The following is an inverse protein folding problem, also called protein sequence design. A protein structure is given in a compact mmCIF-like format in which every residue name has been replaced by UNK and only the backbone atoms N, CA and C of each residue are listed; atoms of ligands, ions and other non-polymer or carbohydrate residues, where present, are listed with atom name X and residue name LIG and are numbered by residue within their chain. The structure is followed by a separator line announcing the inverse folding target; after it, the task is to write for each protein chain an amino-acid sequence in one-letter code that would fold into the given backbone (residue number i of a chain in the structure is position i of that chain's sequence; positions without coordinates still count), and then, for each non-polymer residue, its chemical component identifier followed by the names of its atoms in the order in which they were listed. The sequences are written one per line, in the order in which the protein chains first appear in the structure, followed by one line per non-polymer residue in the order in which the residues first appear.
data_IF_960467968365
#
_entry.id   IF_960467968365
#
_cell.length_a   1.000
_cell.length_b   1.000
_cell.length_c   1.000
_cell.angle_alpha   90.00
_cell.angle_beta   90.00
_cell.angle_gamma   90.00
#
_symmetry.space_group_name_H-M   'P 1'
#
loop_
_entity.id
_entity.type
_entity.pdbx_description
1 polymer ?
#
# COMPACT_ATOMS: atom_id res chain seq x y z
N UNK A 1 0.85 20.20 -39.98
CA UNK A 1 1.77 19.54 -39.66
C UNK A 1 3.02 19.82 -40.08
N UNK A 2 4.71 19.71 -39.63
CA UNK A 2 4.95 19.16 -38.34
C UNK A 2 5.07 19.80 -37.32
N UNK A 3 6.01 19.77 -36.30
CA UNK A 3 6.06 18.43 -35.92
C UNK A 3 6.34 18.07 -34.19
N UNK A 4 5.91 17.45 -33.59
CA UNK A 4 5.95 16.71 -32.11
C UNK A 4 6.70 17.22 -31.26
N UNK A 5 6.44 17.91 -30.62
CA UNK A 5 6.99 18.55 -28.98
C UNK A 5 7.44 16.91 -28.37
N UNK A 6 8.76 16.39 -28.47
CA UNK A 6 9.60 15.63 -27.67
C UNK A 6 8.77 15.12 -26.54
N UNK A 7 8.63 14.02 -27.30
CA UNK A 7 8.52 12.54 -26.79
C UNK A 7 9.88 12.20 -25.65
N UNK A 8 9.44 13.02 -24.16
CA UNK A 8 10.15 11.68 -23.19
C UNK A 8 10.03 12.45 -21.75
N UNK A 9 9.21 12.03 -21.04
CA UNK A 9 9.26 11.59 -19.81
C UNK A 9 10.77 11.42 -19.24
N UNK A 10 11.76 12.92 -18.41
CA UNK A 10 12.64 12.58 -17.61
C UNK A 10 12.18 11.49 -16.61
N UNK A 11 13.09 10.23 -16.80
CA UNK A 11 12.69 9.05 -16.16
C UNK A 11 13.76 9.32 -14.93
N UNK A 12 13.44 9.34 -13.59
CA UNK A 12 14.62 9.71 -12.46
C UNK A 12 16.10 8.55 -12.87
N UNK A 13 16.40 9.34 -12.06
CA UNK A 13 18.03 8.41 -12.00
C UNK A 13 19.10 8.49 -13.32
N UNK A 14 18.92 8.91 -14.38
CA UNK A 14 19.83 9.38 -15.12
C UNK A 14 20.90 8.34 -15.86
N UNK A 15 20.57 7.34 -15.40
CA UNK A 15 21.09 6.49 -16.14
C UNK A 15 20.45 5.84 -17.17
N UNK A 16 20.79 4.99 -18.30
CA UNK A 16 19.61 4.79 -19.30
C UNK A 16 19.80 2.76 -19.05
N UNK A 17 18.16 2.41 -19.08
CA UNK A 17 18.06 1.19 -18.48
C UNK A 17 19.42 -0.11 -19.36
N UNK A 18 19.79 0.00 -20.29
CA UNK A 18 21.00 -0.21 -21.38
C UNK A 18 21.89 -0.59 -20.41
N UNK A 19 22.77 0.92 -19.74
CA UNK A 19 23.77 0.62 -18.78
C UNK A 19 23.72 0.04 -17.44
N UNK A 20 22.11 -0.04 -17.03
CA UNK A 20 21.70 -0.94 -16.15
C UNK A 20 22.53 -2.66 -16.53
N UNK A 21 21.70 -2.60 -17.34
CA UNK A 21 21.48 -4.06 -18.41
C UNK A 21 22.93 -4.91 -18.07
N UNK A 22 23.81 -4.16 -18.80
CA UNK A 22 25.33 -4.73 -18.84
C UNK A 22 25.77 -4.43 -17.72
N UNK A 23 26.08 -3.39 -16.58
CA UNK A 23 26.75 -3.72 -15.44
C UNK A 23 25.48 -4.98 -14.70
N UNK A 24 24.57 -5.65 -15.27
CA UNK A 24 24.19 -7.18 -14.43
C UNK A 24 24.47 -7.77 -15.16
N UNK A 25 24.96 -7.64 -16.45
CA UNK A 25 25.37 -9.05 -17.63
C UNK A 25 23.95 -9.61 -18.16
N UNK A 26 22.65 -8.42 -18.17
CA UNK A 26 21.78 -9.17 -18.86
C UNK A 26 21.32 -8.50 -19.65
N UNK A 27 20.27 -8.69 -20.99
CA UNK A 27 19.99 -8.10 -21.69
C UNK A 27 19.27 -6.93 -21.43
N UNK A 28 19.06 -6.27 -22.48
CA UNK A 28 17.94 -4.98 -22.59
C UNK A 28 16.61 -5.56 -22.24
N UNK A 29 16.05 -7.06 -23.11
CA UNK A 29 14.97 -7.24 -23.16
C UNK A 29 14.69 -8.16 -22.17
N UNK A 30 16.09 -8.71 -21.14
CA UNK A 30 15.37 -9.40 -19.82
C UNK A 30 15.21 -8.41 -19.01
N UNK A 31 15.84 -7.31 -18.73
CA UNK A 31 15.29 -6.09 -17.76
C UNK A 31 13.84 -5.46 -18.20
N UNK A 32 13.54 -4.79 -19.63
CA UNK A 32 12.14 -4.64 -20.12
C UNK A 32 11.60 -5.86 -19.49
N UNK A 33 11.40 -6.69 -19.48
CA UNK A 33 10.67 -7.68 -19.39
C UNK A 33 10.30 -8.03 -18.19
N UNK A 34 11.52 -8.09 -16.92
CA UNK A 34 11.56 -7.86 -15.15
C UNK A 34 10.93 -6.82 -14.66
N UNK A 35 11.05 -5.65 -15.04
CA UNK A 35 10.35 -4.48 -15.25
C UNK A 35 8.95 -4.42 -15.49
N UNK A 36 8.49 -5.05 -17.06
CA UNK A 36 7.52 -5.10 -17.18
C UNK A 36 6.61 -5.88 -15.62
N UNK A 37 6.90 -6.83 -15.46
CA UNK A 37 6.62 -7.91 -14.48
C UNK A 37 6.33 -7.67 -13.42
N UNK A 38 7.94 -6.23 -12.54
CA UNK A 38 7.53 -6.43 -10.95
C UNK A 38 7.85 -4.72 -11.30
N UNK A 39 7.46 -4.05 -12.01
CA UNK A 39 7.15 -2.13 -11.51
C UNK A 39 5.94 -2.07 -10.96
N UNK A 40 5.06 -2.89 -11.08
CA UNK A 40 3.50 -2.57 -10.60
C UNK A 40 3.74 -3.02 -9.15
N UNK A 41 4.48 -4.10 -8.70
CA UNK A 41 4.24 -4.75 -7.48
C UNK A 41 4.55 -3.71 -6.53
N UNK A 42 5.50 -3.14 -6.44
CA UNK A 42 5.57 -2.45 -5.18
C UNK A 42 4.32 -1.23 -4.96
N UNK A 43 3.75 -0.65 -6.54
CA UNK A 43 2.81 0.05 -6.19
C UNK A 43 0.96 -0.37 -5.62
N UNK A 44 0.97 -2.07 -6.39
CA UNK A 44 0.29 -2.75 -6.00
C UNK A 44 -0.18 -3.26 -4.19
N UNK A 45 1.43 -3.24 -3.99
CA UNK A 45 1.47 -3.27 -2.08
C UNK A 45 1.35 -2.11 -1.01
N UNK A 46 1.93 -1.59 -1.92
CA UNK A 46 1.44 0.19 -1.46
C UNK A 46 -0.06 0.50 -1.11
N UNK A 47 -0.45 -0.01 -2.27
CA UNK A 47 -2.21 0.55 -2.41
C UNK A 47 -2.94 -0.40 -1.11
N UNK A 48 -2.41 -1.97 -1.55
CA UNK A 48 -3.41 -2.86 0.01
C UNK A 48 -2.92 -2.33 1.15
N UNK A 49 -1.55 -2.34 1.66
CA UNK A 49 -1.15 -1.70 2.47
C UNK A 49 -1.91 -0.56 3.21
N UNK A 50 -2.48 0.68 2.21
CA UNK A 50 -2.89 1.95 2.54
C UNK A 50 -4.77 1.27 3.24
N UNK A 51 -5.22 0.46 2.05
CA UNK A 51 -6.08 -0.10 1.93
C UNK A 51 -7.27 -0.40 3.36
N UNK A 52 -5.71 -1.51 3.92
CA UNK A 52 -5.64 -2.43 4.95
C UNK A 52 -5.39 -1.31 6.53
N UNK A 53 -4.62 -0.40 6.30
CA UNK A 53 -4.79 0.85 7.34
C UNK A 53 -5.69 1.19 7.64
N UNK A 54 -6.82 2.11 6.18
CA UNK A 54 -8.19 2.61 6.39
C UNK A 54 -8.95 1.87 7.10
N UNK A 55 -8.84 0.50 6.94
CA UNK A 55 -10.13 -0.45 7.18
C UNK A 55 -9.82 -0.87 9.09
N UNK A 56 -8.71 -0.89 9.45
CA UNK A 56 -7.99 -0.91 10.58
C UNK A 56 -8.39 0.49 11.54
N UNK A 57 -8.24 1.56 10.43
CA UNK A 57 -8.72 2.95 11.72
C UNK A 57 -10.27 2.53 11.73
N UNK A 58 -10.82 2.31 10.27
CA UNK A 58 -12.76 2.28 10.71
C UNK A 58 -13.11 1.35 11.58
N UNK A 59 -12.39 -0.05 12.00
CA UNK A 59 -12.66 -0.72 12.68
C UNK A 59 -12.14 -0.30 14.10
N UNK A 60 -11.02 -0.08 14.53
CA UNK A 60 -10.56 0.39 15.69
C UNK A 60 -11.70 1.39 16.67
N UNK A 61 -12.04 2.56 16.11
CA UNK A 61 -13.18 3.82 16.43
C UNK A 61 -14.63 2.51 17.46
N UNK A 62 -15.02 1.77 16.61
CA UNK A 62 -16.29 1.52 16.90
C UNK A 62 -16.15 0.30 17.92
N UNK A 63 -15.23 -0.53 17.82
CA UNK A 63 -14.48 -1.37 18.73
C UNK A 63 -13.94 -0.75 19.87
N UNK A 64 -13.56 0.58 20.34
CA UNK A 64 -12.91 0.95 21.57
C UNK A 64 -14.25 1.31 21.95
N UNK A 65 -14.98 2.21 21.46
CA UNK A 65 -16.88 2.33 21.75
C UNK A 65 -17.32 1.51 22.25
N UNK A 66 -17.83 0.35 21.63
CA UNK A 66 -18.38 -0.88 22.43
C UNK A 66 -17.63 -1.45 23.28
N UNK A 67 -16.08 -1.54 23.02
CA UNK A 67 -15.48 -2.21 24.78
C UNK A 67 -15.37 -1.37 25.98
N UNK A 68 -15.59 -0.17 25.80
CA UNK A 68 -16.07 0.88 26.78
C UNK A 68 -17.86 0.84 27.36
N UNK A 69 -18.74 0.63 26.10
CA UNK A 69 -20.15 0.19 26.50
C UNK A 69 -19.96 -0.81 27.49
N UNK A 70 -19.68 -2.13 26.56
CA UNK A 70 -19.48 -3.59 27.46
C UNK A 70 -19.00 -3.10 28.71
N UNK A 71 -17.75 -2.37 29.34
CA UNK A 71 -17.47 -2.31 30.38
C UNK A 71 -18.52 -1.87 31.49
N UNK A 72 -18.86 -0.65 31.42
CA UNK A 72 -20.21 0.39 31.68
C UNK A 72 -21.11 -0.71 32.09
N UNK A 73 -21.34 -1.62 31.44
CA UNK A 73 -22.88 -2.36 31.21
C UNK A 73 -22.70 -3.33 32.77
N UNK A 74 -21.07 -4.33 32.37
CA UNK A 74 -20.43 -5.16 33.61
C UNK A 74 -20.91 -4.25 34.68
N UNK A 75 -20.50 -3.09 34.76
CA UNK A 75 -19.79 -2.16 36.10
C UNK A 75 -21.53 -1.83 36.52
N UNK A 76 -22.82 -1.91 35.82
CA UNK A 76 -24.11 -1.41 36.41
C UNK A 76 -24.43 -2.70 36.80
N UNK A 77 -24.54 -4.00 36.42
CA UNK A 77 -25.11 -5.11 36.60
C UNK A 77 -24.58 -5.87 37.52
N UNK A 78 -23.24 -5.31 37.75
CA UNK A 78 -22.08 -6.07 39.45
C UNK A 78 -22.86 -5.03 40.42
N UNK A 79 -22.99 -3.87 40.32
CA UNK A 79 -23.40 -2.53 41.46
C UNK A 79 -24.97 -2.89 41.72
N UNK A 80 -25.88 -3.85 40.82
CA UNK A 80 -27.61 -3.69 40.98
C UNK A 80 -27.73 -5.25 41.19
N UNK A 81 -26.36 -6.03 41.72
CA UNK A 81 -26.87 -7.43 42.34
C UNK A 81 -27.30 -8.31 41.35
N UNK A 82 -27.23 -7.73 40.05
CA UNK A 82 -27.72 -8.90 38.95
C UNK A 82 -26.43 -9.93 38.44
N UNK A 83 -27.00 -11.55 38.61
CA UNK A 83 -25.62 -12.24 38.52
C UNK A 83 -25.65 -11.87 36.79
N UNK A 84 -24.62 -12.18 36.45
CA UNK A 84 -24.41 -12.60 35.38
C UNK A 84 -24.27 -14.22 35.21
#
# INVERSE_FOLDING_TARGET
MPASSAVRSRHSNGRSARDRARELGISDQTLYDWRAKHSGLGVNEARRLRALEDENRRLKTPEAELSLDREALKAVIRKNGWSL
#
